data_IF_980466223736
#
_entry.id   IF_980466223736
#
_cell.length_a   1.000
_cell.length_b   1.000
_cell.length_c   1.000
_cell.angle_alpha   90.00
_cell.angle_beta   90.00
_cell.angle_gamma   90.00
#
_symmetry.space_group_name_H-M   'P 1'
#
loop_
_entity.id
_entity.type
_entity.pdbx_description
1 polymer ?
#
# COMPACT_ATOMS: atom_id res chain seq x y z
N UNK A 1 29.45 17.15 -0.17
CA UNK A 1 29.90 16.28 0.49
C UNK A 1 29.31 15.34 -0.56
N UNK A 2 29.98 14.78 -1.19
CA UNK A 2 29.69 13.58 -1.95
C UNK A 2 29.50 12.00 -1.24
N UNK A 3 28.24 11.46 -1.16
CA UNK A 3 27.81 10.74 -0.58
C UNK A 3 27.99 9.76 -1.78
N UNK A 4 29.06 8.70 -1.49
CA UNK A 4 29.75 7.87 -2.10
C UNK A 4 29.29 6.34 -2.21
N UNK A 5 27.97 5.91 -2.40
CA UNK A 5 27.56 4.80 -2.69
C UNK A 5 28.39 3.81 -3.69
N UNK A 6 28.95 2.66 -2.62
CA UNK A 6 29.63 1.94 -3.85
C UNK A 6 28.54 1.75 -4.74
N UNK A 7 29.37 1.31 -6.20
CA UNK A 7 28.57 0.17 -6.97
C UNK A 7 27.83 -0.77 -6.90
N UNK A 8 28.62 -1.55 -5.98
CA UNK A 8 28.35 -2.82 -5.38
C UNK A 8 27.09 -2.84 -4.64
N UNK A 9 27.16 -1.79 -3.61
CA UNK A 9 26.21 -1.79 -2.76
C UNK A 9 24.83 -1.47 -3.60
N UNK A 10 24.83 -0.34 -4.10
CA UNK A 10 23.81 -0.29 -4.90
C UNK A 10 22.98 -1.22 -5.84
N UNK A 11 23.82 -2.49 -6.78
CA UNK A 11 23.55 -3.38 -7.34
C UNK A 11 22.51 -4.07 -6.10
N UNK A 12 23.22 -4.19 -5.45
CA UNK A 12 22.78 -5.54 -3.74
C UNK A 12 20.81 -4.77 -3.38
N UNK A 13 21.13 -3.59 -3.20
CA UNK A 13 20.11 -2.95 -3.11
C UNK A 13 18.83 -3.26 -3.90
N UNK A 14 19.29 -3.09 -5.20
CA UNK A 14 18.25 -3.05 -6.50
C UNK A 14 17.54 -4.96 -6.41
N UNK A 15 18.94 -5.47 -6.63
CA UNK A 15 18.80 -6.92 -6.41
C UNK A 15 17.83 -7.52 -5.62
N UNK A 16 17.83 -7.19 -4.02
CA UNK A 16 17.33 -7.47 -2.93
C UNK A 16 15.26 -6.80 -3.27
N UNK A 17 15.54 -5.28 -3.84
CA UNK A 17 14.65 -4.46 -3.90
C UNK A 17 13.63 -5.66 -4.90
N UNK A 18 13.89 -5.86 -6.30
CA UNK A 18 13.68 -6.63 -7.38
C UNK A 18 12.83 -8.26 -6.60
N UNK A 19 13.97 -8.96 -5.81
CA UNK A 19 13.37 -9.92 -4.79
C UNK A 19 11.83 -9.66 -4.04
N UNK A 20 12.41 -8.78 -3.98
CA UNK A 20 11.21 -8.48 -2.58
C UNK A 20 10.24 -8.07 -3.62
N UNK A 21 9.86 -7.16 -4.51
CA UNK A 21 8.90 -6.89 -4.95
C UNK A 21 8.22 -8.11 -6.16
N UNK A 22 8.64 -9.56 -6.42
CA UNK A 22 8.65 -10.79 -6.86
C UNK A 22 7.76 -11.15 -6.11
N UNK A 23 8.56 -11.36 -4.87
CA UNK A 23 7.66 -12.16 -3.75
C UNK A 23 6.31 -11.74 -3.57
N UNK A 24 6.53 -10.15 -3.32
CA UNK A 24 5.27 -9.15 -2.72
C UNK A 24 4.25 -9.45 -4.06
N UNK A 25 4.53 -9.27 -5.50
CA UNK A 25 3.54 -9.34 -6.59
C UNK A 25 3.01 -11.00 -6.59
N UNK A 26 3.56 -12.07 -6.27
CA UNK A 26 3.05 -13.34 -6.04
C UNK A 26 2.23 -13.73 -4.90
N UNK A 27 2.53 -13.32 -3.64
CA UNK A 27 1.53 -12.72 -3.00
C UNK A 27 0.17 -12.23 -3.10
N UNK A 28 0.19 -10.90 -3.66
CA UNK A 28 -0.67 -10.30 -3.85
C UNK A 28 -1.53 -10.97 -4.74
N UNK A 29 -1.30 -11.77 -5.78
CA UNK A 29 -2.10 -12.22 -6.49
C UNK A 29 -2.69 -13.37 -6.15
N UNK A 30 -1.87 -14.18 -5.33
CA UNK A 30 -3.04 -14.97 -4.66
C UNK A 30 -4.17 -14.41 -3.49
N UNK A 31 -3.71 -13.57 -2.53
CA UNK A 31 -4.39 -12.62 -1.79
C UNK A 31 -5.52 -12.17 -2.42
N UNK A 32 -5.36 -11.58 -3.99
CA UNK A 32 -6.54 -11.14 -4.72
C UNK A 32 -7.27 -11.95 -5.46
N UNK A 33 -6.78 -13.34 -5.56
CA UNK A 33 -7.73 -15.14 -6.01
C UNK A 33 -8.46 -15.28 -4.67
N UNK A 34 -7.89 -15.43 -3.95
CA UNK A 34 -8.66 -15.49 -2.07
C UNK A 34 -9.90 -14.83 -2.15
N UNK A 35 -9.83 -13.45 -1.54
CA UNK A 35 -10.40 -12.40 -2.21
C UNK A 35 -11.66 -12.56 -3.05
N UNK A 36 -11.41 -12.95 -4.44
CA UNK A 36 -12.40 -13.16 -5.26
C UNK A 36 -13.56 -14.24 -5.46
N UNK A 37 -12.35 -15.05 -5.11
CA UNK A 37 -12.89 -16.65 -5.26
C UNK A 37 -13.04 -17.33 -4.30
N UNK A 38 -12.79 -17.34 -3.01
CA UNK A 38 -13.21 -18.06 -1.68
C UNK A 38 -13.53 -17.41 -0.65
N UNK A 39 -13.57 -16.34 -1.14
CA UNK A 39 -14.77 -15.39 0.52
C UNK A 39 -16.02 -15.29 0.14
N UNK A 40 -16.73 -16.03 1.12
CA UNK A 40 -18.08 -15.96 1.43
C UNK A 40 -19.16 -14.90 0.75
N UNK A 41 -19.99 -15.10 -0.18
CA UNK A 41 -21.24 -14.36 -0.22
C UNK A 41 -21.87 -13.36 0.60
N UNK A 42 -21.85 -13.90 2.21
CA UNK A 42 -22.57 -13.65 2.88
C UNK A 42 -21.74 -12.69 3.82
N UNK A 43 -20.89 -12.07 3.23
CA UNK A 43 -19.95 -11.12 3.67
C UNK A 43 -19.38 -9.76 2.80
N UNK A 44 -20.49 -9.52 1.69
CA UNK A 44 -20.52 -8.25 0.33
C UNK A 44 -19.45 -7.26 0.85
N UNK A 45 -20.26 -6.65 1.79
CA UNK A 45 -19.70 -5.59 2.21
C UNK A 45 -18.15 -5.19 2.89
N UNK A 46 -18.02 -6.32 3.70
CA UNK A 46 -16.30 -6.76 4.07
C UNK A 46 -15.43 -6.92 3.03
N UNK A 47 -16.19 -7.48 2.10
CA UNK A 47 -15.36 -8.20 1.02
C UNK A 47 -14.65 -7.05 -0.04
N UNK A 48 -15.85 -5.70 0.34
CA UNK A 48 -15.39 -4.91 -0.72
C UNK A 48 -14.57 -3.81 -0.35
N UNK A 49 -14.41 -3.70 1.24
CA UNK A 49 -13.15 -2.96 1.51
C UNK A 49 -11.89 -3.87 1.51
N UNK A 50 -12.07 -5.45 1.98
CA UNK A 50 -10.58 -5.84 1.78
C UNK A 50 -10.57 -5.64 0.09
N UNK A 51 -11.04 -5.83 -1.28
CA UNK A 51 -10.58 -5.85 -2.17
C UNK A 51 -10.36 -4.29 -2.29
N UNK A 52 -10.90 -3.00 -2.03
CA UNK A 52 -10.29 -1.63 -2.10
C UNK A 52 -8.98 -1.63 -1.88
N UNK A 53 -8.83 -1.75 -0.62
CA UNK A 53 -7.47 -2.26 0.10
C UNK A 53 -6.58 -2.61 -0.13
N UNK A 54 -7.17 -4.24 -0.80
CA UNK A 54 -6.08 -4.79 -1.75
C UNK A 54 -5.28 -4.05 -2.93
N UNK A 55 -6.28 -3.67 -3.66
CA UNK A 55 -5.71 -2.79 -4.81
C UNK A 55 -5.17 -1.92 -4.67
N UNK A 56 -5.27 -0.70 -3.68
CA UNK A 56 -4.27 0.25 -3.34
C UNK A 56 -2.92 -0.17 -2.72
N UNK A 57 -3.11 -1.63 -2.25
CA UNK A 57 -1.65 -1.77 -1.85
C UNK A 57 -1.04 -2.54 -3.19
N UNK A 58 -1.43 -3.08 -3.82
CA UNK A 58 -0.75 -3.64 -5.32
C UNK A 58 -0.26 -2.17 -5.97
N UNK A 59 -0.94 -1.09 -5.94
CA UNK A 59 -0.66 0.34 -6.40
C UNK A 59 0.64 0.85 -5.72
N UNK A 60 0.49 0.69 -4.50
CA UNK A 60 1.55 1.41 -3.62
C UNK A 60 2.72 0.22 -3.74
N UNK A 61 2.98 -1.30 -4.12
CA UNK A 61 4.18 -1.85 -4.58
C UNK A 61 4.29 -1.50 -5.78
N UNK A 62 3.31 -1.79 -6.88
CA UNK A 62 3.81 -0.88 -8.25
C UNK A 62 4.53 0.64 -8.10
N UNK A 63 3.85 1.05 -7.40
CA UNK A 63 4.43 2.77 -7.53
C UNK A 63 5.84 2.62 -6.51
N UNK A 64 6.22 2.12 -5.26
CA UNK A 64 7.53 2.17 -4.90
C UNK A 64 8.76 1.38 -5.78
N UNK A 65 8.42 0.03 -6.19
CA UNK A 65 9.28 -0.77 -6.76
C UNK A 65 10.08 -0.61 -8.31
N UNK A 66 8.46 0.19 -9.49
CA UNK A 66 9.06 -0.18 -10.10
C UNK A 66 8.79 1.88 -11.01
N UNK A 67 7.71 2.27 -10.05
CA UNK A 67 7.40 4.24 -10.61
C UNK A 67 8.71 4.76 -9.87
N UNK A 68 8.81 4.41 -8.30
CA UNK A 68 9.68 5.67 -7.88
C UNK A 68 10.92 4.72 -7.16
N UNK A 69 10.99 3.75 -7.38
CA UNK A 69 12.46 2.92 -6.78
C UNK A 69 13.28 4.13 -5.63
N UNK A 70 13.02 4.51 -4.48
CA UNK A 70 13.97 5.05 -3.69
C UNK A 70 15.26 4.29 -2.94
N UNK A 71 16.56 4.80 -3.23
CA UNK A 71 17.56 4.58 -2.88
C UNK A 71 17.69 5.16 -1.59
N UNK A 72 17.75 4.60 -0.07
CA UNK A 72 18.30 5.43 0.84
C UNK A 72 19.49 5.59 0.85
N UNK A 73 20.34 6.86 1.17
CA UNK A 73 21.29 7.35 0.95
C UNK A 73 22.29 7.45 2.91
N UNK A 74 22.29 6.23 3.21
CA UNK A 74 23.05 5.40 4.28
C UNK A 74 24.73 6.41 4.09
N UNK A 75 25.24 6.88 5.23
CA UNK A 75 24.40 7.35 6.86
C UNK A 75 23.55 8.85 6.62
N UNK A 76 23.47 9.55 5.77
CA UNK A 76 22.76 10.81 6.01
C UNK A 76 20.94 10.50 5.45
N UNK A 77 20.13 10.93 6.46
CA UNK A 77 19.08 10.94 6.40
C UNK A 77 18.40 11.44 5.12
N UNK A 78 18.78 10.88 3.70
CA UNK A 78 18.81 11.58 2.43
C UNK A 78 18.06 10.19 1.49
N UNK A 79 17.81 10.45 0.83
CA UNK A 79 17.48 9.75 -0.43
C UNK A 79 17.15 10.07 -1.97
N UNK A 80 17.51 9.43 -3.17
CA UNK A 80 17.36 9.93 -3.75
C UNK A 80 16.53 8.65 -4.89
N UNK A 81 15.54 9.61 -6.40
CA UNK A 81 14.77 8.45 -7.06
C UNK A 81 15.40 7.69 -8.12
N UNK A 82 15.36 6.71 -8.20
CA UNK A 82 15.88 6.44 -9.67
C UNK A 82 14.90 5.12 -10.67
N UNK A 83 13.06 5.45 -10.33
CA UNK A 83 12.31 4.52 -11.16
C UNK A 83 11.50 5.73 -12.07
N UNK A 84 11.12 5.25 -13.06
CA UNK A 84 10.39 6.10 -14.37
C UNK A 84 9.59 6.99 -14.05
N UNK A 85 9.20 7.40 -12.69
CA UNK A 85 8.80 8.63 -12.35
C UNK A 85 9.78 10.20 -11.98
N UNK A 86 10.85 9.18 -11.52
CA UNK A 86 11.22 10.68 -11.46
C UNK A 86 12.80 10.96 -12.79
N UNK A 87 12.61 10.17 -13.66
CA UNK A 87 13.15 10.40 -15.09
C UNK A 87 12.09 11.76 -15.84
N UNK A 88 11.00 11.68 -15.29
CA UNK A 88 10.01 12.69 -16.07
C UNK A 88 10.23 14.27 -15.56
N UNK A 89 11.21 14.36 -15.23
CA UNK A 89 11.60 15.92 -14.52
C UNK A 89 10.55 16.84 -13.52
N UNK A 90 9.43 15.87 -12.53
CA UNK A 90 8.84 15.94 -11.66
C UNK A 90 9.71 15.75 -10.33
N UNK A 91 9.14 17.63 -9.46
CA UNK A 91 9.95 17.12 -8.53
C UNK A 91 9.92 16.09 -7.02
N UNK A 92 10.76 15.56 -6.75
CA UNK A 92 10.80 14.28 -5.98
C UNK A 92 9.91 14.91 -4.54
N UNK A 93 9.71 16.04 -4.24
CA UNK A 93 8.66 16.09 -2.91
C UNK A 93 7.32 15.65 -3.94
N UNK A 94 6.76 16.40 -4.97
CA UNK A 94 5.56 16.23 -5.70
C UNK A 94 5.07 14.54 -5.43
N UNK A 95 6.42 13.55 -6.07
CA UNK A 95 5.88 12.43 -6.63
C UNK A 95 6.35 11.57 -5.04
N UNK A 96 6.52 11.58 -3.63
CA UNK A 96 7.12 11.66 -2.44
C UNK A 96 5.33 11.91 -1.91
N UNK A 97 4.76 13.06 -1.96
CA UNK A 97 3.28 13.42 -1.46
C UNK A 97 2.33 12.27 -2.15
N UNK A 98 2.43 12.09 -3.48
CA UNK A 98 1.61 11.29 -3.93
C UNK A 98 1.44 9.72 -3.37
N UNK A 99 2.84 9.50 -2.91
CA UNK A 99 3.17 7.85 -2.67
C UNK A 99 2.31 8.24 -0.92
N UNK A 100 2.68 9.43 -0.20
CA UNK A 100 2.02 9.25 0.81
C UNK A 100 0.43 9.10 0.93
N UNK A 101 -0.38 9.81 -0.18
CA UNK A 101 -1.36 10.05 -0.07
C UNK A 101 -2.25 8.43 -0.26
N UNK A 102 -1.21 7.80 -1.29
CA UNK A 102 -1.69 5.97 -1.01
C UNK A 102 -1.86 5.32 -0.30
N UNK A 103 -0.86 5.49 0.85
CA UNK A 103 -0.51 4.89 2.08
C UNK A 103 -1.71 5.72 3.24
N UNK A 104 -2.05 6.83 3.23
CA UNK A 104 -3.43 8.05 3.83
C UNK A 104 -4.67 6.60 3.29
N UNK A 105 -4.83 6.74 2.14
CA UNK A 105 -5.84 5.62 1.60
C UNK A 105 -6.25 4.58 1.90
N UNK A 106 -5.06 3.37 2.00
CA UNK A 106 -4.62 2.21 2.78
C UNK A 106 -5.34 2.06 4.22
N UNK A 107 -4.54 3.24 4.99
CA UNK A 107 -4.59 3.60 6.35
C UNK A 107 -6.39 3.78 6.33
N UNK A 108 -7.15 4.80 5.94
CA UNK A 108 -8.19 5.07 5.94
C UNK A 108 -9.40 3.61 5.90
N UNK A 109 -8.77 3.48 4.85
CA UNK A 109 -9.66 1.84 4.10
C UNK A 109 -9.26 0.77 5.70
N UNK A 110 -8.60 0.27 5.94
CA UNK A 110 -8.50 -0.49 7.18
C UNK A 110 -9.25 0.08 8.53
N UNK A 111 -9.26 1.11 8.30
CA UNK A 111 -9.62 2.03 10.08
C UNK A 111 -11.08 1.79 9.27
N UNK A 112 -11.39 2.07 8.27
CA UNK A 112 -13.34 1.99 8.01
C UNK A 112 -13.78 0.03 7.91
N UNK A 113 -12.63 -0.64 7.38
CA UNK A 113 -13.20 -1.93 7.13
C UNK A 113 -13.09 -2.18 8.89
N UNK A 114 -12.36 -2.14 9.74
CA UNK A 114 -11.80 -2.12 11.04
C UNK A 114 -13.28 -1.97 11.93
N UNK A 115 -13.62 -0.42 11.78
CA UNK A 115 -15.08 -0.08 11.99
C UNK A 115 -16.60 -0.22 11.73
N UNK A 116 -16.51 -0.74 10.46
CA UNK A 116 -17.70 -1.67 10.51
C UNK A 116 -17.32 -3.11 10.56
N UNK A 117 -16.51 -3.28 10.74
CA UNK A 117 -16.89 -5.31 11.10
C UNK A 117 -17.04 -4.94 12.77
N UNK A 118 -16.80 -4.03 13.73
CA UNK A 118 -16.91 -3.43 14.72
C UNK A 118 -18.20 -3.70 15.15
N UNK A 119 -18.67 -2.57 14.30
CA UNK A 119 -20.22 -2.24 14.28
C UNK A 119 -21.01 -3.79 13.95
N UNK A 120 -20.95 -4.56 13.39
CA UNK A 120 -21.62 -6.01 12.87
C UNK A 120 -21.76 -6.76 14.43
N UNK A 121 -21.00 -6.64 15.47
CA UNK A 121 -20.96 -7.12 16.50
C UNK A 121 -21.03 -6.50 17.51
N UNK A 122 -21.71 -5.64 17.35
CA UNK A 122 -22.32 -4.61 18.68
C UNK A 122 -23.46 -5.40 18.73
N UNK A 123 -24.28 -5.48 19.97
CA UNK A 123 -25.71 -5.69 20.20
C UNK A 123 -26.58 -4.39 20.06
N UNK A 124 -27.86 -4.73 19.55
CA UNK A 124 -28.76 -3.87 18.92
C UNK A 124 -28.99 -2.76 20.09
N UNK A 125 -28.72 -3.09 21.67
CA UNK A 125 -29.60 -1.78 22.53
C UNK A 125 -27.93 -1.36 23.16
N UNK A 126 -27.19 -1.21 22.40
CA UNK A 126 -26.06 -0.48 22.61
C UNK A 126 -25.80 0.54 21.99
N UNK A 127 -25.29 1.97 22.71
CA UNK A 127 -25.47 3.15 22.26
C UNK A 127 -25.04 3.59 21.43
N UNK A 128 -23.76 2.70 21.18
CA UNK A 128 -22.55 2.86 20.39
C UNK A 128 -22.80 2.38 18.60
N UNK A 129 -24.51 1.71 18.91
CA UNK A 129 -24.43 1.31 17.56
C UNK A 129 -24.39 2.50 16.96
N UNK A 130 -24.42 2.43 15.16
CA UNK A 130 -24.28 3.57 14.71
C UNK A 130 -25.68 3.17 13.42
N UNK A 131 -26.75 4.08 13.21
CA UNK A 131 -27.86 2.94 12.36
C UNK A 131 -27.12 2.88 10.94
N UNK A 132 -27.74 1.58 10.19
CA UNK A 132 -27.31 1.45 9.19
C UNK A 132 -27.45 2.65 7.52
N UNK A 133 -28.22 3.33 8.09
CA UNK A 133 -28.43 4.60 7.01
C UNK A 133 -26.94 5.42 6.96
N UNK A 134 -26.20 5.73 8.11
CA UNK A 134 -25.13 6.19 8.25
C UNK A 134 -23.35 5.72 7.67
N UNK A 135 -23.63 4.82 7.27
CA UNK A 135 -22.28 3.76 7.05
C UNK A 135 -22.42 3.37 5.93
N UNK A 136 -23.35 4.38 4.82
CA UNK A 136 -23.80 4.62 3.43
C UNK A 136 -22.81 6.02 2.66
#
# INVERSE_FOLDING_TARGET
>A
MEIFLSLETQNLLFKCQRVFFTVTTILNAISLICLIKITSPNQKRVRGYLLYIQVLIITSSVYLDVLFLPIPAFPAIAGYCLGKLCMTGLSPHSILGVFMLIILLIISGILSCSFYRHQTVIPVNNTLLVSEELLL
#
